data_IF_341079699042
#
_entry.id   IF_341079699042
#
_cell.length_a   1.000
_cell.length_b   1.000
_cell.length_c   1.000
_cell.angle_alpha   90.00
_cell.angle_beta   90.00
_cell.angle_gamma   90.00
#
_symmetry.space_group_name_H-M   'P 1'
#
loop_
_entity.id
_entity.type
_entity.pdbx_description
1 polymer ?
#
# COMPACT_ATOMS: atom_id res chain seq x y z
N UNK A 1 5.74 -9.27 26.40
CA UNK A 1 5.36 -9.61 27.62
C UNK A 1 3.86 -9.44 27.83
N UNK A 2 3.22 -8.36 27.17
CA UNK A 2 1.82 -7.93 27.69
C UNK A 2 0.90 -9.20 26.80
N UNK A 3 1.29 -10.04 25.77
CA UNK A 3 0.22 -10.73 25.43
C UNK A 3 0.59 -12.01 25.95
N UNK A 4 1.68 -12.29 26.84
CA UNK A 4 1.73 -13.69 28.11
C UNK A 4 0.61 -13.42 28.76
N UNK A 5 0.84 -12.24 29.60
CA UNK A 5 0.13 -12.49 30.75
C UNK A 5 -1.38 -12.30 29.99
N UNK A 6 -1.88 -11.42 29.20
CA UNK A 6 -3.02 -11.31 28.64
C UNK A 6 -3.80 -13.07 28.23
N UNK A 7 -2.72 -13.86 28.07
CA UNK A 7 -3.37 -15.67 28.03
C UNK A 7 -3.48 -16.10 29.30
N UNK A 8 -2.59 -15.11 30.24
CA UNK A 8 -2.39 -16.29 31.64
C UNK A 8 -3.72 -15.67 32.38
N UNK A 9 -4.32 -14.45 32.31
CA UNK A 9 -5.50 -13.50 32.68
C UNK A 9 -6.91 -14.73 32.68
N UNK A 10 -6.46 -14.98 31.15
CA UNK A 10 -7.69 -15.48 30.28
C UNK A 10 -8.11 -17.36 30.83
N UNK A 11 -7.01 -17.92 31.49
CA UNK A 11 -6.79 -19.31 31.33
C UNK A 11 -5.90 -19.51 30.54
N UNK A 12 -5.66 -19.23 29.45
CA UNK A 12 -5.29 -19.56 28.39
C UNK A 12 -3.77 -20.21 28.24
N UNK A 13 -3.78 -21.69 28.63
CA UNK A 13 -2.71 -22.20 28.87
C UNK A 13 -2.03 -23.01 27.49
N UNK A 14 -2.54 -23.33 26.78
CA UNK A 14 -2.22 -23.68 25.67
C UNK A 14 -2.28 -23.33 23.96
N UNK A 15 -1.71 -22.93 23.19
CA UNK A 15 -2.28 -21.94 22.28
C UNK A 15 -1.14 -22.76 21.09
N UNK A 16 -2.06 -22.97 20.24
CA UNK A 16 -1.51 -24.02 18.66
C UNK A 16 -0.68 -22.88 18.05
N UNK A 17 -1.55 -22.01 17.71
CA UNK A 17 -0.98 -21.13 16.43
C UNK A 17 -1.22 -19.09 17.30
N UNK A 18 -0.57 -18.27 16.72
CA UNK A 18 -0.66 -17.07 17.03
C UNK A 18 -0.52 -16.15 15.52
N UNK A 19 -1.52 -15.89 15.10
CA UNK A 19 -1.52 -14.55 13.56
C UNK A 19 -1.14 -13.12 13.78
N UNK A 20 -0.50 -12.82 13.60
CA UNK A 20 0.33 -11.34 13.79
C UNK A 20 0.26 -10.39 12.23
N UNK A 21 0.06 -9.18 12.59
CA UNK A 21 0.71 -8.61 11.49
C UNK A 21 2.07 -8.45 11.08
N UNK A 22 2.16 -8.35 9.74
CA UNK A 22 4.15 -8.05 9.42
C UNK A 22 4.61 -6.94 9.83
N UNK A 23 5.17 -6.97 11.01
CA UNK A 23 5.98 -5.95 11.55
C UNK A 23 7.35 -7.06 11.89
N UNK A 24 8.24 -7.10 11.70
CA UNK A 24 9.67 -7.65 12.66
C UNK A 24 9.90 -7.98 13.28
N UNK A 25 9.10 -7.20 14.24
CA UNK A 25 8.98 -7.23 15.61
C UNK A 25 8.11 -8.41 16.15
N UNK A 26 7.42 -8.71 15.43
CA UNK A 26 6.72 -9.98 15.96
C UNK A 26 6.86 -11.49 15.76
N UNK A 27 7.75 -11.85 14.83
CA UNK A 27 8.87 -12.77 14.61
C UNK A 27 9.36 -12.73 15.58
N UNK A 28 10.12 -11.99 16.64
CA UNK A 28 10.41 -11.82 17.35
C UNK A 28 9.90 -12.11 19.18
N UNK A 29 8.83 -11.13 18.81
CA UNK A 29 7.50 -11.69 19.63
C UNK A 29 7.07 -13.13 19.77
N UNK A 30 6.54 -13.89 18.88
CA UNK A 30 6.17 -14.71 18.62
C UNK A 30 7.14 -15.96 18.40
N UNK A 31 8.33 -16.23 18.61
CA UNK A 31 9.42 -16.87 18.70
C UNK A 31 9.59 -16.85 20.26
N UNK A 32 9.27 -15.76 20.91
CA UNK A 32 9.59 -15.54 22.30
C UNK A 32 8.77 -16.31 23.37
N UNK A 33 7.33 -16.47 22.68
CA UNK A 33 5.79 -16.82 23.10
C UNK A 33 6.13 -18.30 22.93
N UNK A 34 6.56 -19.02 22.18
CA UNK A 34 7.17 -20.41 21.54
C UNK A 34 8.24 -21.08 22.55
N UNK A 35 8.94 -20.00 22.95
CA UNK A 35 10.32 -20.26 23.87
C UNK A 35 9.78 -20.66 25.44
N UNK A 36 8.54 -19.66 25.52
CA UNK A 36 7.91 -19.58 26.78
C UNK A 36 6.80 -20.67 26.92
N UNK A 37 5.95 -21.23 26.14
CA UNK A 37 5.05 -22.31 26.29
C UNK A 37 5.78 -23.33 26.13
N UNK A 38 6.84 -24.00 25.63
CA UNK A 38 7.56 -24.77 25.64
C UNK A 38 8.36 -25.01 27.12
N UNK A 39 8.92 -23.99 27.79
CA UNK A 39 9.46 -24.40 28.71
C UNK A 39 8.06 -24.40 30.06
N UNK A 40 6.50 -24.36 29.73
CA UNK A 40 5.52 -24.76 30.08
C UNK A 40 5.19 -25.81 30.36
N UNK A 41 5.62 -26.69 29.06
CA UNK A 41 5.36 -28.00 28.83
C UNK A 41 4.30 -28.12 28.53
N UNK A 42 3.48 -26.86 27.76
CA UNK A 42 2.16 -27.27 27.01
C UNK A 42 2.37 -26.67 25.71
N UNK A 43 3.62 -27.23 25.08
CA UNK A 43 3.64 -27.17 23.52
C UNK A 43 2.92 -27.86 23.15
N UNK A 44 1.89 -27.52 22.31
CA UNK A 44 1.24 -28.53 20.87
C UNK A 44 2.00 -28.38 20.03
N UNK A 45 2.43 -29.70 19.55
CA UNK A 45 3.85 -30.23 18.34
C UNK A 45 5.02 -29.71 18.50
N UNK A 46 4.95 -29.40 19.52
CA UNK A 46 6.55 -28.76 20.05
C UNK A 46 6.42 -26.85 19.51
N UNK A 47 5.40 -26.40 19.44
CA UNK A 47 5.38 -25.10 18.72
C UNK A 47 5.93 -24.83 17.19
N UNK A 48 5.80 -26.03 16.38
CA UNK A 48 5.93 -25.74 15.00
C UNK A 48 5.25 -25.38 13.89
N UNK A 49 3.98 -24.69 14.42
CA UNK A 49 3.03 -24.27 13.69
C UNK A 49 2.56 -22.72 14.46
N UNK A 50 3.60 -22.35 15.52
CA UNK A 50 3.22 -21.18 16.42
C UNK A 50 2.85 -19.95 15.42
N UNK A 51 3.55 -19.42 14.33
CA UNK A 51 3.16 -18.55 13.75
C UNK A 51 2.83 -18.84 12.29
N UNK A 52 1.46 -18.06 12.21
CA UNK A 52 0.67 -18.00 10.39
C UNK A 52 0.88 -16.94 10.38
N UNK A 53 1.27 -16.51 9.10
CA UNK A 53 0.95 -14.95 8.85
C UNK A 53 -0.35 -14.62 8.17
N UNK A 54 -0.89 -13.15 8.68
CA UNK A 54 -1.96 -12.80 8.30
C UNK A 54 -2.73 -13.44 6.75
N UNK A 55 -3.53 -13.67 6.35
CA UNK A 55 -4.27 -13.87 5.35
C UNK A 55 -4.08 -12.63 4.50
N UNK A 56 -3.92 -11.14 5.22
CA UNK A 56 -4.29 -10.09 4.48
C UNK A 56 -2.86 -9.55 3.94
N UNK A 57 -1.78 -10.18 5.00
CA UNK A 57 -0.58 -9.95 4.42
C UNK A 57 -0.12 -10.79 3.55
N UNK A 58 -0.29 -12.34 3.48
CA UNK A 58 0.08 -12.91 1.92
C UNK A 58 -0.98 -12.64 0.72
N UNK A 59 -1.95 -11.63 0.87
CA UNK A 59 -2.66 -10.81 0.15
C UNK A 59 -1.71 -9.71 -0.51
N UNK A 60 -0.85 -9.17 0.51
CA UNK A 60 -0.28 -7.64 -0.08
C UNK A 60 0.89 -8.17 -0.22
N UNK A 61 1.90 -9.60 -0.20
CA UNK A 61 2.95 -9.61 -0.87
C UNK A 61 2.72 -10.46 -2.03
N UNK A 62 1.40 -11.23 -2.35
CA UNK A 62 1.31 -11.46 -3.85
C UNK A 62 0.89 -10.17 -4.61
N UNK A 63 0.12 -9.15 -4.09
CA UNK A 63 -0.44 -8.39 -4.80
C UNK A 63 0.66 -7.57 -5.11
N UNK A 64 1.37 -7.30 -4.28
CA UNK A 64 2.86 -6.43 -4.30
C UNK A 64 3.99 -6.98 -5.25
N UNK A 65 4.23 -8.54 -5.53
CA UNK A 65 4.92 -9.06 -6.66
C UNK A 65 4.46 -8.66 -7.75
N UNK A 66 2.47 -8.67 -8.05
CA UNK A 66 2.68 -8.41 -9.16
C UNK A 66 2.97 -7.27 -9.71
N UNK A 67 2.30 -6.09 -8.63
CA UNK A 67 2.63 -4.76 -8.81
C UNK A 67 4.27 -4.32 -9.10
N UNK A 68 4.99 -5.30 -9.04
CA UNK A 68 6.40 -4.98 -9.00
C UNK A 68 6.86 -4.73 -10.54
N UNK A 69 6.46 -5.54 -11.73
CA UNK A 69 6.85 -5.48 -13.10
C UNK A 69 6.16 -4.17 -13.70
N UNK A 70 4.52 -3.63 -12.43
CA UNK A 70 4.38 -1.97 -13.41
C UNK A 70 4.93 -1.16 -12.57
N UNK A 71 6.03 -1.56 -11.93
CA UNK A 71 6.89 -0.34 -10.66
C UNK A 71 7.23 0.50 -11.13
N UNK A 72 7.62 0.83 -12.56
CA UNK A 72 8.28 1.82 -13.36
C UNK A 72 6.77 2.91 -13.58
N UNK A 73 5.63 2.23 -14.22
CA UNK A 73 4.63 3.32 -14.09
C UNK A 73 3.60 3.47 -12.96
N UNK A 74 3.78 3.09 -11.90
CA UNK A 74 3.33 3.27 -10.75
C UNK A 74 4.23 4.48 -10.12
N UNK A 75 5.38 4.53 -10.70
CA UNK A 75 6.02 5.56 -9.93
C UNK A 75 6.01 6.81 -10.80
N UNK A 76 6.14 6.79 -12.13
CA UNK A 76 5.47 7.75 -12.81
C UNK A 76 4.37 8.18 -12.57
N UNK A 77 3.13 7.46 -12.32
CA UNK A 77 1.90 8.20 -11.32
C UNK A 77 2.01 9.12 -10.43
N UNK A 78 2.95 8.29 -9.46
CA UNK A 78 2.92 9.25 -8.45
C UNK A 78 4.06 10.36 -8.38
N UNK A 79 4.73 10.36 -9.13
CA UNK A 79 5.61 11.76 -9.73
C UNK A 79 4.34 12.90 -10.36
N UNK A 80 3.35 12.39 -11.17
CA UNK A 80 2.47 13.34 -11.85
C UNK A 80 1.47 13.68 -10.75
N UNK A 81 1.01 12.78 -10.11
CA UNK A 81 0.04 12.63 -8.60
C UNK A 81 1.00 14.06 -7.85
N UNK A 82 2.42 13.83 -7.37
CA UNK A 82 2.91 14.74 -6.81
C UNK A 82 3.11 15.88 -7.22
N UNK A 83 3.24 16.32 -8.47
CA UNK A 83 3.51 17.32 -9.94
C UNK A 83 2.43 18.07 -9.48
N UNK A 84 1.24 17.89 -10.00
CA UNK A 84 0.11 18.47 -9.80
C UNK A 84 -0.29 18.60 -8.16
N UNK A 85 -0.33 18.62 -7.14
CA UNK A 85 -0.66 18.24 -5.98
C UNK A 85 0.13 19.66 -4.99
N UNK A 86 1.59 19.80 -5.80
CA UNK A 86 2.81 20.15 -4.90
C UNK A 86 2.51 21.86 -5.01
N UNK A 87 1.85 22.23 -5.73
CA UNK A 87 1.61 23.73 -6.20
C UNK A 87 -0.12 23.60 -6.00
N UNK A 88 -0.43 24.73 -5.13
CA UNK A 88 -2.01 25.06 -5.35
C UNK A 88 -2.72 25.38 -6.77
N UNK A 89 -1.61 26.69 -7.56
CA UNK A 89 -1.85 26.93 -8.30
C UNK A 89 -2.49 25.21 -9.60
N UNK A 90 -1.56 24.42 -9.68
CA UNK A 90 -1.83 23.30 -10.64
C UNK A 90 -2.85 22.43 -9.80
N UNK A 91 -2.87 22.40 -8.41
CA UNK A 91 -4.01 21.81 -7.91
C UNK A 91 -5.47 22.01 -8.52
N UNK A 92 -5.48 24.02 -8.16
CA UNK A 92 -6.67 24.40 -8.81
C UNK A 92 -7.05 24.16 -9.97
N UNK A 93 -6.28 24.38 -10.76
CA UNK A 93 -6.25 23.97 -12.63
C UNK A 93 -6.90 22.78 -12.50
N UNK A 94 -6.16 22.00 -12.29
CA UNK A 94 -6.63 20.27 -12.47
C UNK A 94 -8.20 20.33 -11.94
N UNK A 95 -8.64 20.63 -10.40
CA UNK A 95 -9.52 20.69 -9.85
C UNK A 95 -10.43 21.35 -11.25
N UNK A 96 -10.49 22.51 -11.91
CA UNK A 96 -11.28 23.19 -12.85
C UNK A 96 -11.41 22.28 -13.84
N UNK A 97 -10.29 21.74 -14.11
CA UNK A 97 -10.36 20.79 -15.57
C UNK A 97 -11.19 19.57 -15.15
N UNK A 98 -11.35 19.19 -14.12
CA UNK A 98 -12.11 17.76 -13.42
C UNK A 98 -13.46 18.31 -13.27
N UNK A 99 -14.06 19.42 -13.40
CA UNK A 99 -15.04 20.40 -12.89
C UNK A 99 -16.20 20.24 -14.64
N UNK A 100 -15.02 20.71 -15.36
CA UNK A 100 -15.33 20.76 -16.24
C UNK A 100 -15.89 19.59 -17.59
N UNK A 101 -15.40 18.59 -16.89
CA UNK A 101 -15.42 17.22 -17.82
C UNK A 101 -16.66 16.46 -16.69
N UNK A 102 -17.33 16.91 -15.59
CA UNK A 102 -17.95 16.58 -14.94
C UNK A 102 -17.79 15.57 -13.89
N UNK A 103 -16.52 15.25 -13.88
CA UNK A 103 -15.91 14.35 -12.69
C UNK A 103 -16.05 14.60 -11.42
N UNK A 104 -17.42 14.40 -11.34
CA UNK A 104 -18.06 14.48 -9.42
C UNK A 104 -17.30 13.31 -8.35
N UNK A 105 -16.48 13.45 -8.38
CA UNK A 105 -15.87 12.34 -7.65
C UNK A 105 -15.53 12.97 -5.99
N UNK A 106 -16.27 12.66 -5.01
CA UNK A 106 -15.63 12.58 -3.61
C UNK A 106 -14.26 12.75 -3.02
N UNK A 107 -13.63 11.73 -3.85
CA UNK A 107 -12.30 11.26 -3.54
C UNK A 107 -11.36 12.43 -4.81
N UNK A 108 -10.27 12.25 -3.59
CA UNK A 108 -9.18 13.61 -4.65
C UNK A 108 -8.23 12.81 -4.64
N UNK A 109 -7.26 13.20 -5.92
CA UNK A 109 -5.46 12.69 -5.70
C UNK A 109 -5.18 12.47 -4.57
N UNK A 110 -4.50 10.93 -4.38
CA UNK A 110 -3.93 10.38 -3.02
C UNK A 110 -2.57 9.99 -3.47
N UNK A 111 -1.49 10.33 -2.61
CA UNK A 111 -0.33 9.11 -2.82
C UNK A 111 -0.91 7.94 -2.13
N UNK A 112 -0.14 6.91 -2.40
CA UNK A 112 -0.26 5.70 -1.79
C UNK A 112 0.89 5.71 -0.88
N UNK A 113 0.18 4.63 -0.14
CA UNK A 113 1.31 3.54 0.55
C UNK A 113 2.40 2.68 0.11
N UNK A 114 3.67 3.25 -0.26
CA UNK A 114 4.00 1.42 -1.26
C UNK A 114 3.83 0.53 -0.69
N UNK A 115 3.98 0.18 0.70
CA UNK A 115 4.01 -1.18 1.13
C UNK A 115 2.21 -1.84 1.36
N UNK A 116 1.60 -0.78 0.56
CA UNK A 116 0.04 -1.45 0.89
C UNK A 116 -0.58 -1.04 -0.23
N UNK A 117 -0.93 -2.64 -0.95
CA UNK A 117 -1.23 -2.91 -2.52
C UNK A 117 -2.67 -2.42 -2.18
N UNK A 118 -3.35 -2.14 -1.39
CA UNK A 118 -5.04 -1.51 -1.75
C UNK A 118 -4.86 -0.05 -1.61
N UNK A 119 -3.97 0.56 -0.93
CA UNK A 119 -3.34 1.71 -1.25
C UNK A 119 -3.62 2.06 -2.58
N UNK A 120 -1.93 1.43 -3.42
CA UNK A 120 -1.86 1.41 -4.70
C UNK A 120 -3.21 1.70 -5.67
N UNK A 121 -3.68 0.34 -5.14
CA UNK A 121 -5.63 0.21 -5.97
C UNK A 121 -6.14 1.46 -6.46
N UNK A 122 -6.07 2.10 -4.83
CA UNK A 122 -6.97 3.25 -4.52
C UNK A 122 -6.43 4.70 -5.55
N UNK A 123 -4.83 4.68 -5.36
CA UNK A 123 -4.56 5.75 -6.28
C UNK A 123 -4.78 5.30 -7.69
N UNK A 124 -4.47 4.61 -7.90
CA UNK A 124 -4.95 4.27 -9.62
C UNK A 124 -5.94 4.15 -10.13
N UNK A 125 -6.66 3.92 -9.38
CA UNK A 125 -8.44 3.88 -9.61
C UNK A 125 -9.23 5.06 -9.89
N UNK A 126 -8.45 5.98 -8.93
CA UNK A 126 -8.74 7.57 -8.48
C UNK A 126 -8.24 8.13 -10.09
N UNK A 127 -6.51 7.91 -10.09
CA UNK A 127 -5.85 8.70 -11.49
C UNK A 127 -6.57 8.63 -12.95
N UNK A 128 -7.15 7.02 -12.98
CA UNK A 128 -7.66 6.69 -14.02
C UNK A 128 -8.74 7.42 -14.32
N UNK A 129 -9.65 7.42 -13.52
CA UNK A 129 -11.17 8.66 -13.43
C UNK A 129 -11.14 10.26 -13.57
N UNK A 130 -9.34 10.57 -13.56
CA UNK A 130 -9.05 11.87 -13.38
C UNK A 130 -8.20 11.87 -15.17
N UNK A 131 -8.09 10.90 -15.81
CA UNK A 131 -7.30 11.24 -17.65
C UNK A 131 -7.90 12.65 -17.87
N UNK A 132 -8.78 13.25 -18.62
CA UNK A 132 -9.12 13.74 -18.74
C UNK A 132 -8.57 15.48 -18.30
N UNK A 133 -8.52 15.38 -16.70
CA UNK A 133 -8.10 16.81 -15.59
C UNK A 133 -6.68 16.59 -16.15
N UNK A 134 -5.53 15.47 -16.50
CA UNK A 134 -4.15 15.88 -16.69
C UNK A 134 -4.02 15.97 -18.38
N UNK A 135 -4.91 15.43 -18.98
CA UNK A 135 -4.55 16.05 -20.59
C UNK A 135 -5.01 17.78 -20.37
N UNK A 136 -5.97 17.90 -19.52
CA UNK A 136 -6.06 19.39 -19.73
C UNK A 136 -4.66 20.47 -18.79
N UNK A 137 -3.77 19.35 -18.14
CA UNK A 137 -2.81 20.53 -17.60
C UNK A 137 -1.91 19.59 -18.39
N UNK A 138 -1.35 18.88 -19.24
CA UNK A 138 -0.18 18.64 -20.40
C UNK A 138 -0.48 20.15 -21.30
N UNK A 139 -2.27 20.36 -21.65
CA UNK A 139 -1.79 21.55 -22.89
C UNK A 139 -1.54 22.57 -22.62
N UNK A 140 -2.08 23.23 -20.82
CA UNK A 140 -1.78 24.17 -19.88
C UNK A 140 -0.30 24.48 -19.53
N UNK A 141 0.44 23.22 -19.45
CA UNK A 141 1.75 23.20 -18.77
C UNK A 141 2.90 22.80 -19.51
N UNK A 142 3.49 24.05 -20.08
CA UNK A 142 4.56 23.25 -21.15
C UNK A 142 5.58 22.48 -20.01
N UNK A 143 5.85 23.03 -18.80
CA UNK A 143 7.03 21.66 -18.58
C UNK A 143 6.25 20.48 -18.01
N UNK A 144 5.04 20.43 -17.84
CA UNK A 144 4.13 19.08 -17.39
C UNK A 144 4.41 18.07 -18.34
N UNK A 145 4.05 18.49 -19.88
CA UNK A 145 4.25 18.16 -21.01
C UNK A 145 5.98 17.44 -21.70
N UNK A 146 6.89 18.72 -21.44
CA UNK A 146 8.27 18.10 -21.25
C UNK A 146 8.75 16.76 -20.06
N UNK A 147 8.12 17.28 -18.85
CA UNK A 147 8.95 16.23 -17.76
C UNK A 147 7.97 14.78 -17.70
N UNK A 148 6.75 14.52 -18.09
CA UNK A 148 5.98 13.48 -18.59
C UNK A 148 5.34 13.09 -19.71
N UNK A 149 5.60 13.72 -21.08
CA UNK A 149 4.65 13.15 -22.00
C UNK A 149 6.14 13.10 -22.98
N UNK A 150 6.82 13.79 -23.23
CA UNK A 150 7.91 13.57 -24.71
C UNK A 150 8.60 12.71 -24.00
N UNK A 151 8.59 11.92 -23.22
CA UNK A 151 9.25 10.26 -23.32
C UNK A 151 8.71 9.19 -23.35
N UNK A 152 7.75 9.44 -24.01
CA UNK A 152 6.69 8.60 -24.35
C UNK A 152 7.05 7.90 -25.82
N UNK A 153 7.60 8.92 -26.73
CA UNK A 153 7.89 8.59 -28.08
C UNK A 153 9.14 8.37 -28.69
N UNK A 154 10.20 7.64 -28.13
CA UNK A 154 11.26 7.07 -28.04
C UNK A 154 11.37 6.07 -27.86
N UNK A 155 10.02 5.39 -27.20
CA UNK A 155 10.66 3.55 -26.58
C UNK A 155 9.45 2.54 -27.90
N UNK A 156 8.57 3.19 -28.73
CA UNK A 156 7.57 2.51 -29.75
C UNK A 156 8.72 2.45 -31.42
N UNK A 157 9.58 2.78 -31.39
CA UNK A 157 10.33 3.04 -32.88
C UNK A 157 11.88 2.22 -32.51
#
# INVERSE_FOLDING_TARGET
>A
KAVDQCLYDRGITRVFTITVDNATSNDNGVTHMAKKINNRCNAILNCDHMHIRCATHILNLVANDGLEEYSGCVTKIRDIIRYVTTSSLRMAKFKNGAEKDNIFTKRFLCLDVPIRWNSTYLMLNITEKFEKAFDQIEDDDARYSWEFCEGITKKMS
#
